data_IF_490569765224
#
_entry.id   IF_490569765224
#
_cell.length_a   1.000
_cell.length_b   1.000
_cell.length_c   1.000
_cell.angle_alpha   90.00
_cell.angle_beta   90.00
_cell.angle_gamma   90.00
#
_symmetry.space_group_name_H-M   'P 1'
#
loop_
_entity.id
_entity.type
_entity.pdbx_description
1 polymer ?
#
# COMPACT_ATOMS: atom_id res chain seq x y z
N UNK A 1 -15.10 24.96 9.99
CA UNK A 1 -15.61 23.70 9.26
C UNK A 1 -15.07 22.36 9.97
N UNK A 2 -15.86 21.18 10.00
CA UNK A 2 -14.58 19.89 10.73
C UNK A 2 -14.15 19.22 9.68
N UNK A 3 -12.90 19.29 9.74
CA UNK A 3 -12.20 18.46 8.99
C UNK A 3 -12.43 17.43 8.54
N UNK A 4 -12.47 17.08 6.85
CA UNK A 4 -13.59 15.57 6.72
C UNK A 4 -12.01 14.67 6.83
N UNK A 5 -12.63 13.47 7.09
CA UNK A 5 -11.22 12.04 7.56
C UNK A 5 -10.84 12.10 5.86
N UNK A 6 -9.45 11.46 5.83
CA UNK A 6 -8.82 10.68 4.68
C UNK A 6 -8.58 9.34 6.03
N UNK A 7 -9.61 8.40 5.14
CA UNK A 7 -9.51 6.98 5.85
C UNK A 7 -8.47 5.92 4.78
N UNK A 8 -7.22 5.68 5.39
CA UNK A 8 -6.45 4.38 5.22
C UNK A 8 -7.03 3.21 5.70
N UNK A 9 -7.00 2.49 4.47
CA UNK A 9 -6.60 0.82 4.72
C UNK A 9 -5.67 0.41 4.64
N UNK A 10 -4.99 -0.32 6.05
CA UNK A 10 -3.99 -1.24 5.41
C UNK A 10 -3.92 -2.47 6.04
N UNK A 11 -2.71 -3.38 5.63
CA UNK A 11 -2.58 -4.62 5.80
C UNK A 11 -2.28 -5.45 7.11
N UNK A 12 -1.54 -4.35 7.94
CA UNK A 12 -0.91 -4.99 9.12
C UNK A 12 -0.64 -3.66 9.87
N UNK A 13 -0.59 -3.61 11.62
CA UNK A 13 -0.65 -2.44 12.28
C UNK A 13 0.72 -1.86 11.91
N UNK A 14 2.46 -2.35 11.51
CA UNK A 14 3.14 -1.70 11.54
C UNK A 14 3.17 -1.12 10.06
N UNK A 15 2.31 -1.08 9.11
CA UNK A 15 2.06 0.06 7.91
C UNK A 15 1.39 1.24 8.98
N UNK A 16 0.40 1.00 9.85
CA UNK A 16 -0.01 2.00 10.44
C UNK A 16 0.81 2.90 11.18
N UNK A 17 1.66 2.18 12.26
CA UNK A 17 2.70 2.67 13.00
C UNK A 17 3.85 3.59 12.28
N UNK A 18 4.14 2.97 11.06
CA UNK A 18 4.77 3.64 10.12
C UNK A 18 4.99 4.84 9.59
N UNK A 19 3.41 4.90 9.18
CA UNK A 19 2.80 6.04 8.35
C UNK A 19 2.22 7.27 8.84
N UNK A 20 1.43 6.55 10.00
CA UNK A 20 -0.06 7.43 10.62
C UNK A 20 0.56 8.79 11.33
N UNK A 21 1.36 8.72 12.02
CA UNK A 21 1.66 9.83 12.60
C UNK A 21 2.32 10.95 11.53
N UNK A 22 3.31 10.33 11.02
CA UNK A 22 4.13 11.06 10.20
C UNK A 22 3.04 11.71 8.76
N UNK A 23 2.04 11.33 8.76
CA UNK A 23 0.77 11.99 7.59
C UNK A 23 -0.01 12.33 8.21
N UNK A 24 -0.57 12.28 9.37
CA UNK A 24 -1.09 13.42 10.32
C UNK A 24 -0.47 14.81 10.47
N UNK A 25 0.62 14.90 10.57
CA UNK A 25 1.56 15.66 10.90
C UNK A 25 1.78 16.80 9.50
N UNK A 26 1.77 15.72 8.16
CA UNK A 26 2.07 16.22 7.23
C UNK A 26 0.38 16.77 6.58
N UNK A 27 -0.34 16.34 6.65
CA UNK A 27 -1.39 16.70 6.28
C UNK A 27 -2.46 17.20 7.04
N UNK A 28 -2.65 18.76 7.15
CA UNK A 28 -3.24 19.39 8.18
C UNK A 28 -4.40 20.21 7.34
N UNK A 29 -4.75 20.02 6.83
CA UNK A 29 -6.19 20.44 5.99
C UNK A 29 -7.25 18.80 6.15
N UNK A 30 -6.80 17.91 6.80
CA UNK A 30 -7.90 16.55 6.56
C UNK A 30 -7.58 15.44 8.16
N UNK A 31 -8.39 14.86 8.75
CA UNK A 31 -8.08 14.31 9.40
C UNK A 31 -7.61 12.67 8.70
N UNK A 32 -6.25 12.46 9.08
CA UNK A 32 -5.62 10.94 8.70
C UNK A 32 -6.20 10.35 9.80
N UNK A 33 -7.12 8.98 9.45
CA UNK A 33 -7.40 7.90 10.41
C UNK A 33 -6.90 6.31 9.37
N UNK A 34 -6.68 5.24 9.67
CA UNK A 34 -6.41 3.98 9.84
C UNK A 34 -7.44 3.26 10.02
N UNK A 35 -7.72 2.25 9.01
CA UNK A 35 -8.04 0.47 9.98
C UNK A 35 -7.25 -0.09 9.43
N UNK A 36 -6.80 -1.04 10.13
CA UNK A 36 -6.29 -2.05 10.02
C UNK A 36 -6.59 -3.47 9.82
N UNK A 37 -6.80 -4.27 8.00
CA UNK A 37 -7.23 -5.12 7.86
C UNK A 37 -6.88 -6.70 8.47
N UNK A 38 -6.20 -6.84 9.19
CA UNK A 38 -5.14 -8.02 9.52
C UNK A 38 -4.77 -9.24 8.38
N UNK A 39 -5.05 -8.75 7.19
CA UNK A 39 -4.85 -9.50 5.78
C UNK A 39 -4.69 -8.32 4.82
N UNK A 40 -4.02 -9.24 3.88
CA UNK A 40 -3.93 -8.69 2.57
C UNK A 40 -5.53 -9.05 1.61
N UNK A 41 -6.75 -8.46 1.51
CA UNK A 41 -7.65 -8.41 0.70
C UNK A 41 -8.13 -8.58 -0.71
N UNK A 42 -6.50 -7.90 -1.31
CA UNK A 42 -6.07 -8.27 -2.94
C UNK A 42 -5.24 -9.51 -2.99
N UNK A 43 -4.57 -10.38 -2.12
CA UNK A 43 -4.26 -11.47 -2.20
C UNK A 43 -4.83 -12.83 -1.50
N UNK A 44 -6.07 -12.30 -1.00
CA UNK A 44 -6.81 -13.70 -0.42
C UNK A 44 -7.14 -14.96 -1.24
N UNK A 45 -6.87 -15.90 -1.23
CA UNK A 45 -7.18 -17.01 -1.88
C UNK A 45 -8.55 -17.27 -2.88
N UNK A 46 -9.83 -17.13 -1.92
CA UNK A 46 -11.22 -17.10 -2.01
C UNK A 46 -11.54 -15.44 -2.90
N UNK A 47 -10.60 -14.32 -2.64
CA UNK A 47 -10.99 -13.35 -3.13
C UNK A 47 -10.94 -12.99 -4.56
N UNK A 48 -11.82 -12.38 -4.96
CA UNK A 48 -12.19 -12.16 -6.46
C UNK A 48 -12.87 -10.92 -6.78
N UNK A 49 -12.62 -10.17 -8.67
CA UNK A 49 -13.07 -8.81 -8.74
C UNK A 49 -14.66 -8.71 -8.11
N UNK A 50 -15.02 -9.67 -7.86
CA UNK A 50 -16.64 -9.66 -7.70
C UNK A 50 -17.02 -9.58 -6.27
N UNK A 51 -16.25 -9.71 -5.29
CA UNK A 51 -16.21 -10.13 -3.53
C UNK A 51 -15.58 -8.68 -3.49
N UNK A 52 -14.21 -7.78 -3.83
CA UNK A 52 -13.48 -7.21 -3.40
C UNK A 52 -14.26 -5.48 -2.85
N UNK A 53 -15.40 -5.77 -3.42
CA UNK A 53 -16.01 -4.28 -3.23
C UNK A 53 -16.75 -3.90 -1.81
N UNK A 54 -17.70 -5.50 -1.84
CA UNK A 54 -17.82 -6.26 -0.25
C UNK A 54 -17.26 -5.80 0.61
N UNK A 55 -15.84 -6.56 0.50
CA UNK A 55 -14.63 -6.64 1.32
C UNK A 55 -14.52 -5.22 2.23
N UNK A 56 -14.23 -4.11 0.89
CA UNK A 56 -13.68 -2.99 1.42
C UNK A 56 -14.64 -2.53 1.89
N UNK A 57 -16.18 -2.37 1.47
CA UNK A 57 -17.04 -1.63 2.28
C UNK A 57 -17.35 -2.26 3.79
N UNK A 58 -16.84 -3.89 3.88
CA UNK A 58 -16.95 -4.41 5.03
C UNK A 58 -15.91 -3.60 6.13
N UNK A 59 -14.83 -3.26 5.94
CA UNK A 59 -14.08 -2.67 6.72
C UNK A 59 -14.04 -1.21 6.93
N UNK A 60 -14.81 -0.55 6.19
CA UNK A 60 -15.16 0.95 6.81
C UNK A 60 -16.35 1.10 7.19
N UNK A 61 -17.46 -0.15 6.95
CA UNK A 61 -18.33 -0.07 8.45
C UNK A 61 -17.46 -0.67 9.42
N UNK A 62 -17.11 -1.52 9.72
CA UNK A 62 -16.26 -1.81 10.70
C UNK A 62 -15.60 -0.23 11.19
N UNK A 63 -15.23 0.27 10.89
CA UNK A 63 -14.08 1.80 11.24
C UNK A 63 -15.55 2.45 11.86
N UNK A 64 -16.23 2.85 11.70
CA UNK A 64 -17.42 3.66 11.22
C UNK A 64 -18.37 3.16 12.64
N UNK A 65 -18.78 1.53 12.83
CA UNK A 65 -19.33 1.35 14.03
C UNK A 65 -18.06 1.30 15.45
N UNK A 66 -17.23 1.62 15.03
CA UNK A 66 -16.06 1.42 15.96
C UNK A 66 -16.06 2.99 16.88
N UNK A 67 -16.38 3.80 15.63
CA UNK A 67 -15.94 5.25 16.14
C UNK A 67 -18.10 5.68 15.47
N UNK A 68 -18.68 5.60 16.30
CA UNK A 68 -20.20 5.70 16.44
C UNK A 68 -20.50 7.35 15.70
N UNK A 69 -19.87 8.10 16.79
CA UNK A 69 -19.79 9.99 16.62
C UNK A 69 -19.65 10.10 14.47
N UNK A 70 -19.17 9.41 14.25
CA UNK A 70 -18.73 9.58 12.42
C UNK A 70 -19.86 9.13 11.91
N UNK A 71 -20.17 9.90 10.25
CA UNK A 71 -20.91 9.64 9.63
C UNK A 71 -20.43 9.55 8.31
N UNK A 72 -20.78 8.52 7.38
CA UNK A 72 -20.41 8.45 5.87
C UNK A 72 -19.71 9.40 5.05
N UNK A 73 -20.60 10.73 5.53
CA UNK A 73 -20.42 12.14 5.02
C UNK A 73 -19.48 12.67 5.50
N UNK A 74 -18.66 12.28 6.57
CA UNK A 74 -17.49 12.89 7.12
C UNK A 74 -16.17 12.25 6.70
N UNK A 75 -16.16 10.51 6.42
CA UNK A 75 -15.41 10.25 5.45
C UNK A 75 -15.42 11.14 3.69
N UNK A 76 -14.09 12.10 3.69
CA UNK A 76 -13.85 12.58 2.39
C UNK A 76 -13.44 11.59 1.21
N UNK A 77 -12.42 10.12 1.54
CA UNK A 77 -12.10 9.28 0.63
C UNK A 77 -11.63 8.09 1.09
N UNK A 78 -11.62 7.28 0.94
CA UNK A 78 -10.79 5.83 1.53
C UNK A 78 -9.64 5.67 0.33
N UNK A 79 -8.32 5.32 1.45
CA UNK A 79 -7.10 5.24 0.48
C UNK A 79 -7.14 3.83 0.62
N UNK A 80 -6.42 2.60 0.06
CA UNK A 80 -5.80 1.71 0.44
C UNK A 80 -4.51 1.59 -0.08
N UNK A 81 -3.45 0.92 1.30
CA UNK A 81 -2.23 1.20 0.62
C UNK A 81 -2.03 -0.33 0.55
N UNK A 82 -1.36 -1.20 -0.16
CA UNK A 82 -1.21 -2.60 -0.85
C UNK A 82 0.55 -2.68 -1.10
N UNK A 83 0.86 -4.06 -0.41
CA UNK A 83 2.12 -4.30 -1.18
C UNK A 83 1.67 -4.89 -2.58
N UNK A 84 2.58 -4.71 -3.14
CA UNK A 84 2.89 -5.66 -4.49
C UNK A 84 2.77 -6.87 -4.42
N UNK A 85 3.89 -7.48 -3.45
CA UNK A 85 4.13 -8.68 -3.31
C UNK A 85 4.68 -9.67 -4.49
N UNK A 86 5.37 -8.65 -5.65
CA UNK A 86 5.74 -9.22 -7.15
C UNK A 86 4.74 -9.65 -7.94
N UNK A 87 3.43 -9.71 -7.27
CA UNK A 87 2.28 -10.01 -7.63
C UNK A 87 2.18 -9.47 -9.09
N UNK A 88 2.74 -8.55 -10.31
CA UNK A 88 2.53 -8.23 -11.26
C UNK A 88 3.69 -9.21 -12.32
N UNK A 89 4.65 -9.81 -11.60
CA UNK A 89 5.51 -10.64 -12.40
C UNK A 89 5.19 -11.19 -12.83
N UNK A 90 5.24 -11.85 -14.34
CA UNK A 90 5.04 -12.84 -15.76
C UNK A 90 4.90 -14.14 -15.18
N UNK A 91 4.18 -14.76 -15.13
CA UNK A 91 4.10 -16.51 -14.59
C UNK A 91 5.55 -17.16 -14.80
N UNK A 92 6.29 -16.75 -15.78
CA UNK A 92 7.59 -17.60 -16.30
C UNK A 92 8.63 -17.32 -15.36
N UNK A 93 8.38 -15.85 -14.43
CA UNK A 93 9.38 -15.76 -13.38
C UNK A 93 8.82 -15.86 -12.33
N UNK A 94 8.36 -17.14 -11.83
CA UNK A 94 7.91 -17.80 -10.65
C UNK A 94 8.43 -19.23 -11.26
N UNK A 95 9.20 -19.57 -9.88
CA UNK A 95 9.97 -20.57 -10.64
C UNK A 95 9.50 -21.20 -8.52
N UNK A 96 9.15 -22.89 -8.93
CA UNK A 96 9.19 -23.44 -7.78
C UNK A 96 10.49 -23.64 -7.24
N UNK A 97 10.53 -23.51 -5.86
CA UNK A 97 11.59 -23.48 -5.10
C UNK A 97 12.38 -24.98 -4.21
N UNK A 98 13.50 -24.77 -4.35
CA UNK A 98 14.19 -26.02 -3.73
C UNK A 98 14.57 -25.94 -2.30
N UNK A 99 14.31 -24.73 -1.14
CA UNK A 99 14.08 -24.78 -0.29
C UNK A 99 12.38 -25.01 0.93
N UNK A 100 11.88 -25.19 -0.10
CA UNK A 100 10.68 -25.22 0.46
C UNK A 100 9.95 -23.55 1.44
N UNK A 101 10.86 -22.23 0.34
CA UNK A 101 10.60 -21.41 1.08
C UNK A 101 9.95 -20.29 -0.16
N UNK A 102 9.33 -19.34 0.01
CA UNK A 102 8.88 -18.42 -1.12
C UNK A 102 10.31 -17.27 -0.82
N UNK A 103 10.79 -16.31 -2.15
CA UNK A 103 12.12 -15.59 -1.96
C UNK A 103 11.67 -15.37 -3.15
N UNK A 104 12.33 -13.76 -2.53
CA UNK A 104 11.74 -12.58 -3.81
C UNK A 104 13.49 -12.08 -4.41
N UNK A 105 13.02 -12.16 -5.75
CA UNK A 105 14.42 -11.17 -6.10
C UNK A 105 14.23 -10.99 -7.30
N UNK A 106 15.35 -9.82 -7.58
CA UNK A 106 14.94 -8.82 -8.61
C UNK A 106 14.43 -8.83 -9.93
N UNK A 107 14.40 -10.39 -10.58
CA UNK A 107 14.23 -11.08 -11.62
C UNK A 107 12.94 -12.00 -11.64
N UNK A 108 13.16 -12.06 -10.18
CA UNK A 108 12.44 -13.49 -10.44
C UNK A 108 11.92 -14.19 -8.85
N UNK A 109 10.56 -15.04 -8.78
CA UNK A 109 10.10 -15.41 -7.66
C UNK A 109 10.66 -16.97 -7.59
N UNK A 110 11.30 -17.30 -6.06
CA UNK A 110 10.92 -18.45 -5.95
C UNK A 110 10.58 -19.16 -5.00
N UNK A 111 9.07 -19.50 -5.63
CA UNK A 111 7.79 -20.12 -4.68
C UNK A 111 7.89 -21.48 -3.89
N UNK A 112 7.78 -21.55 -2.80
CA UNK A 112 7.21 -23.11 -2.10
C UNK A 112 5.86 -23.62 -2.58
N UNK A 113 4.93 -22.96 -2.82
CA UNK A 113 4.33 -23.28 -4.05
C UNK A 113 4.20 -22.85 -5.24
N UNK A 114 4.19 -22.36 -6.78
CA UNK A 114 4.67 -22.43 -7.60
C UNK A 114 2.85 -21.82 -8.00
N UNK A 115 2.55 -23.10 -8.19
CA UNK A 115 1.22 -22.98 -8.70
C UNK A 115 0.19 -22.23 -7.97
N UNK A 116 0.23 -22.20 -6.81
CA UNK A 116 -0.72 -21.18 -6.12
C UNK A 116 -0.27 -20.10 -5.72
N UNK A 117 1.13 -19.74 -5.94
CA UNK A 117 1.49 -18.39 -6.03
C UNK A 117 1.47 -17.73 -7.41
N UNK A 118 1.33 -18.76 -8.60
CA UNK A 118 0.49 -17.98 -9.89
C UNK A 118 -0.89 -17.62 -9.75
N UNK A 119 -1.83 -18.84 -9.21
CA UNK A 119 -3.36 -18.23 -9.26
C UNK A 119 -3.39 -17.41 -8.56
N UNK A 120 -2.56 -17.39 -7.20
CA UNK A 120 -2.70 -15.35 -6.02
C UNK A 120 -2.65 -14.41 -7.14
N UNK A 121 -1.17 -14.47 -7.46
CA UNK A 121 -1.30 -13.60 -8.91
C UNK A 121 -1.92 -13.05 -9.36
N UNK A 122 -2.57 -13.91 -10.61
CA UNK A 122 -3.68 -13.39 -10.91
C UNK A 122 -4.87 -12.98 -10.31
N UNK A 123 -5.45 -13.35 -9.10
CA UNK A 123 -6.25 -13.02 -8.81
C UNK A 123 -6.23 -11.76 -8.22
N UNK A 124 -4.76 -11.06 -7.42
CA UNK A 124 -4.54 -9.93 -7.36
C UNK A 124 -4.11 -8.61 -8.27
N UNK A 125 -4.15 -9.04 -9.08
CA UNK A 125 -3.54 -8.07 -10.94
C UNK A 125 -4.74 -7.78 -11.50
N UNK A 126 -6.03 -9.09 -11.34
CA UNK A 126 -7.51 -8.68 -11.92
C UNK A 126 -8.07 -7.76 -10.24
N UNK A 127 -7.60 -7.93 -9.46
CA UNK A 127 -8.63 -7.22 -8.15
C UNK A 127 -7.72 -6.03 -8.22
N UNK A 128 -6.70 -5.51 -7.98
CA UNK A 128 -5.96 -4.57 -8.24
C UNK A 128 -6.42 -3.55 -9.66
N UNK A 129 -6.32 -4.21 -10.71
CA UNK A 129 -6.73 -3.72 -12.31
C UNK A 129 -8.37 -2.78 -11.56
N UNK A 130 -9.04 -3.40 -11.15
CA UNK A 130 -10.87 -3.19 -10.75
C UNK A 130 -10.40 -1.87 -10.32
N UNK A 131 -9.54 -1.63 -9.01
CA UNK A 131 -9.64 -0.65 -7.83
C UNK A 131 -8.51 0.28 -8.41
N UNK A 132 -7.63 0.44 -9.19
CA UNK A 132 -7.15 1.56 -10.12
C UNK A 132 -7.71 1.95 -10.95
N UNK A 133 -8.34 1.39 -11.29
CA UNK A 133 -9.59 2.00 -12.36
C UNK A 133 -10.67 2.26 -11.93
N UNK A 134 -11.46 2.60 -10.75
CA UNK A 134 -12.39 2.83 -9.99
C UNK A 134 -12.45 4.28 -9.46
N UNK A 135 -12.74 5.04 -9.41
CA UNK A 135 -13.08 5.94 -8.67
C UNK A 135 -13.98 6.09 -7.53
N UNK A 136 -14.99 5.88 -7.14
CA UNK A 136 -15.19 5.12 -6.28
C UNK A 136 -15.80 3.62 -6.26
N UNK A 137 -15.36 3.19 -4.85
CA UNK A 137 -15.88 2.33 -4.04
C UNK A 137 -16.63 2.29 -2.94
N UNK A 138 -18.19 1.60 -2.95
CA UNK A 138 -19.10 1.14 -1.74
C UNK A 138 -19.68 2.52 -1.59
N UNK A 139 -19.44 3.65 -2.48
CA UNK A 139 -19.77 4.94 -2.31
C UNK A 139 -19.30 5.77 -1.48
N UNK A 140 -17.41 5.92 -1.84
CA UNK A 140 -16.73 6.87 -1.08
C UNK A 140 -15.66 6.82 -2.23
N UNK A 141 -15.72 7.64 -2.90
CA UNK A 141 -14.21 8.46 -3.43
C UNK A 141 -12.97 7.80 -3.28
N UNK A 142 -11.99 6.75 -4.09
CA UNK A 142 -11.53 5.53 -3.99
C UNK A 142 -10.09 5.83 -4.46
N UNK A 143 -8.93 5.72 -3.54
CA UNK A 143 -7.89 5.33 -4.33
C UNK A 143 -7.38 3.88 -3.53
N UNK A 144 -5.85 3.55 -4.46
CA UNK A 144 -4.91 2.71 -3.85
C UNK A 144 -3.14 2.99 -4.53
N UNK A 145 -2.61 3.21 -3.37
CA UNK A 145 -1.39 2.74 -3.50
C UNK A 145 -0.74 1.81 -3.17
N UNK A 146 0.73 1.91 -3.63
CA UNK A 146 1.55 0.52 -3.06
C UNK A 146 3.46 0.71 -3.03
N UNK A 147 3.38 -0.60 -2.15
CA UNK A 147 4.84 -0.44 -2.04
C UNK A 147 5.31 -1.67 -2.88
N UNK A 148 6.36 -1.60 -3.49
CA UNK A 148 6.60 -2.64 -4.42
C UNK A 148 6.93 -4.17 -3.10
N UNK A 149 7.01 -4.77 -3.78
CA UNK A 149 7.30 -6.03 -2.82
C UNK A 149 6.47 -6.11 -0.97
N UNK A 150 6.94 -5.03 -0.10
CA UNK A 150 6.81 -4.82 0.61
C UNK A 150 7.05 -3.00 1.47
N UNK A 151 6.20 -2.91 2.43
CA UNK A 151 7.25 -1.80 2.78
C UNK A 151 8.15 -1.23 3.44
N UNK A 152 9.01 -2.76 4.24
CA UNK A 152 10.26 -2.67 4.56
C UNK A 152 11.13 -2.87 3.73
N UNK A 153 10.85 -3.41 2.65
CA UNK A 153 11.48 -3.43 1.11
C UNK A 153 12.33 -2.18 0.51
N UNK A 154 10.92 -1.24 0.54
CA UNK A 154 11.16 0.14 -0.44
C UNK A 154 11.73 1.04 1.09
N UNK A 155 11.08 1.24 2.44
CA UNK A 155 11.77 2.26 2.83
C UNK A 155 13.63 1.77 3.62
N UNK A 156 13.80 0.76 4.01
CA UNK A 156 15.00 0.09 4.76
C UNK A 156 15.83 -0.61 3.26
N UNK A 157 15.24 -0.70 1.91
CA UNK A 157 15.95 -1.58 1.63
C UNK A 157 16.47 -3.24 1.74
N UNK A 158 15.39 -3.82 2.51
CA UNK A 158 15.31 -5.05 3.03
C UNK A 158 14.99 -6.04 2.05
N UNK A 159 15.59 -7.23 1.71
CA UNK A 159 14.97 -8.13 0.71
C UNK A 159 14.94 -9.61 1.48
N UNK A 160 14.85 -9.62 2.67
CA UNK A 160 14.78 -10.81 3.28
C UNK A 160 13.80 -10.98 4.15
N UNK A 161 12.91 -12.46 4.47
CA UNK A 161 12.48 -12.40 5.41
C UNK A 161 12.43 -11.77 7.19
N UNK A 162 11.20 -11.18 6.98
CA UNK A 162 11.82 -10.53 8.60
C UNK A 162 10.71 -10.88 9.45
N UNK A 163 11.21 -11.29 10.75
CA UNK A 163 10.41 -11.75 11.59
C UNK A 163 9.01 -10.32 12.13
N UNK A 164 8.07 -10.76 12.82
CA UNK A 164 7.47 -9.64 13.50
C UNK A 164 7.80 -8.63 14.00
N UNK A 165 8.71 -9.36 14.81
CA UNK A 165 9.31 -8.41 16.23
C UNK A 165 10.96 -7.09 14.99
N UNK A 166 11.13 -7.61 14.00
CA UNK A 166 12.29 -6.66 13.14
C UNK A 166 11.31 -5.87 12.61
N UNK A 167 10.19 -6.07 12.37
CA UNK A 167 8.98 -5.34 11.31
C UNK A 167 8.93 -4.08 12.16
N UNK A 168 8.39 -4.43 13.92
CA UNK A 168 8.05 -3.58 14.45
C UNK A 168 9.06 -1.96 15.13
N UNK A 169 10.38 -3.18 14.88
CA UNK A 169 11.42 -2.05 15.20
C UNK A 169 11.45 -1.23 14.02
N UNK A 170 11.47 -2.00 12.82
CA UNK A 170 11.77 -0.55 11.34
C UNK A 170 11.06 -0.03 11.20
N UNK A 171 9.28 -0.01 11.66
CA UNK A 171 8.70 0.81 11.78
C UNK A 171 8.42 1.78 12.63
N UNK A 172 9.10 1.44 13.86
CA UNK A 172 9.60 2.56 14.94
C UNK A 172 10.25 3.70 14.38
N UNK A 173 11.46 2.93 13.43
CA UNK A 173 12.78 3.39 13.41
C UNK A 173 12.18 4.97 12.51
N UNK A 174 11.28 4.51 11.66
CA UNK A 174 10.89 5.33 10.69
C UNK A 174 9.83 6.16 11.03
N UNK A 175 8.65 6.54 12.35
CA UNK A 175 7.77 7.05 12.87
C UNK A 175 8.72 7.58 13.76
N UNK A 176 9.47 7.69 14.20
CA UNK A 176 10.73 8.16 15.48
C UNK A 176 11.51 9.26 14.36
N UNK A 177 12.27 8.86 13.35
CA UNK A 177 13.03 9.60 13.22
C UNK A 177 12.04 10.53 11.84
N UNK A 178 11.17 10.62 11.28
CA UNK A 178 10.33 11.67 10.72
C UNK A 178 9.11 12.05 11.79
N UNK A 179 8.94 11.48 12.81
CA UNK A 179 8.07 12.43 13.97
C UNK A 179 8.15 14.12 13.98
N UNK A 180 9.37 14.49 13.88
CA UNK A 180 10.12 16.00 14.49
C UNK A 180 10.31 16.37 13.08
N UNK A 181 10.50 15.82 11.96
CA UNK A 181 10.71 16.43 11.04
C UNK A 181 9.95 15.63 9.76
N UNK A 182 8.35 16.03 9.86
CA UNK A 182 7.88 14.97 8.79
C UNK A 182 8.01 15.48 7.30
N UNK A 183 8.43 16.73 6.95
CA UNK A 183 9.15 17.17 5.79
C UNK A 183 9.99 16.11 5.29
N UNK A 184 10.54 16.04 5.64
CA UNK A 184 12.32 14.85 5.67
C UNK A 184 11.11 13.50 4.92
N UNK A 185 10.93 13.00 5.63
CA UNK A 185 9.87 12.33 4.59
C UNK A 185 9.03 12.33 3.97
N UNK A 186 8.42 13.57 3.39
CA UNK A 186 7.87 14.10 2.23
C UNK A 186 9.41 13.74 1.25
N UNK A 187 10.74 14.71 1.39
CA UNK A 187 11.47 14.22 0.44
C UNK A 187 12.03 13.28 0.35
N UNK A 188 12.47 12.37 1.10
CA UNK A 188 12.50 11.20 0.73
C UNK A 188 11.55 9.82 0.07
N UNK A 189 10.12 10.39 -0.33
CA UNK A 189 9.36 10.19 -1.07
C UNK A 189 9.96 10.10 -2.58
N UNK A 190 10.21 11.49 -2.33
CA UNK A 190 10.60 12.07 -3.96
C UNK A 190 12.28 12.13 -4.32
N UNK A 191 12.79 11.83 -3.68
CA UNK A 191 14.61 11.71 -3.81
C UNK A 191 14.93 10.19 -3.80
N UNK A 192 14.11 9.40 -2.68
CA UNK A 192 14.14 7.68 -2.84
C UNK A 192 14.55 7.51 -4.23
N UNK A 193 15.49 6.67 -4.65
CA UNK A 193 15.44 5.61 -5.59
C UNK A 193 14.70 5.10 -6.04
N UNK A 194 13.33 5.01 -5.00
CA UNK A 194 12.07 4.12 -5.54
C UNK A 194 11.12 5.29 -5.75
N UNK A 195 11.52 6.15 -6.16
CA UNK A 195 10.57 7.36 -6.29
C UNK A 195 10.11 6.91 -7.95
N UNK A 196 8.54 7.22 -8.18
CA UNK A 196 8.04 6.55 -9.23
C UNK A 196 7.53 8.51 -10.27
N UNK A 197 7.87 8.42 -10.77
CA UNK A 197 7.62 10.29 -11.45
C UNK A 197 6.53 9.66 -12.47
N UNK A 198 5.24 10.80 -12.43
CA UNK A 198 4.34 11.08 -13.34
C UNK A 198 2.77 11.12 -12.43
N UNK A 199 2.03 10.75 -13.34
CA UNK A 199 0.38 10.64 -12.63
C UNK A 199 0.10 9.19 -11.95
N UNK A 200 -0.70 9.26 -11.18
CA UNK A 200 -1.29 8.46 -10.68
C UNK A 200 -1.57 7.44 -11.55
N UNK A 201 -2.09 6.98 -12.71
CA UNK A 201 -1.97 6.20 -14.13
C UNK A 201 -0.86 5.63 -14.45
N UNK A 202 0.13 7.11 -14.28
CA UNK A 202 1.95 6.42 -15.25
C UNK A 202 2.66 5.25 -13.88
N UNK A 203 2.33 6.01 -12.57
CA UNK A 203 3.24 5.12 -11.50
C UNK A 203 2.78 3.45 -11.36
N UNK A 204 0.93 3.54 -11.76
CA UNK A 204 0.35 1.77 -12.23
C UNK A 204 0.69 1.26 -12.94
N UNK A 205 0.89 1.99 -14.26
CA UNK A 205 1.09 1.24 -15.52
C UNK A 205 2.64 0.83 -15.33
N UNK A 206 3.44 1.82 -14.88
CA UNK A 206 4.82 1.81 -14.57
C UNK A 206 5.43 0.28 -13.42
N UNK A 207 4.61 0.06 -12.23
CA UNK A 207 4.45 -1.22 -11.05
C UNK A 207 3.92 -2.43 -11.91
N UNK A 208 3.07 -2.42 -13.07
CA UNK A 208 2.52 -3.50 -13.27
C UNK A 208 3.58 -3.97 -14.31
N UNK A 209 4.61 -3.45 -15.19
CA UNK A 209 5.26 -3.76 -16.20
C UNK A 209 6.56 -4.20 -15.69
N UNK A 210 7.27 -5.10 -17.02
CA UNK A 210 8.96 -5.42 -16.63
C UNK A 210 9.33 -5.65 -15.49
N UNK A 211 8.58 -6.47 -14.71
CA UNK A 211 8.39 -7.03 -13.65
C UNK A 211 9.07 -6.26 -12.40
N UNK A 212 8.75 -4.62 -12.52
CA UNK A 212 8.78 -3.25 -11.38
C UNK A 212 8.33 -3.76 -10.42
N UNK A 213 7.62 -4.55 -10.06
CA UNK A 213 6.95 -5.25 -8.82
C UNK A 213 7.65 -5.85 -8.01
N UNK A 214 8.95 -6.41 -8.09
CA UNK A 214 10.15 -7.27 -7.65
C UNK A 214 11.05 -6.18 -6.84
N UNK A 215 11.20 -4.77 -7.84
CA UNK A 215 12.01 -3.98 -7.28
C UNK A 215 11.41 -3.18 -5.87
N UNK A 216 12.45 -2.09 -5.71
CA UNK A 216 12.17 -1.03 -5.22
C UNK A 216 11.32 0.09 -5.70
N UNK A 217 10.48 0.42 -5.32
CA UNK A 217 9.92 1.58 -6.17
C UNK A 217 8.06 1.65 -5.20
N UNK A 218 8.21 3.15 -5.11
CA UNK A 218 6.57 3.08 -4.81
C UNK A 218 5.80 4.07 -4.89
N UNK A 219 4.72 4.51 -4.64
CA UNK A 219 4.11 5.70 -5.32
C UNK A 219 3.19 6.52 -4.36
N UNK A 220 3.52 6.50 -3.52
CA UNK A 220 2.86 6.98 -1.85
C UNK A 220 3.10 8.80 -2.35
N UNK A 221 4.34 9.50 -2.74
CA UNK A 221 4.41 10.88 -3.34
C UNK A 221 3.30 11.88 -3.79
N UNK A 222 2.36 10.63 -4.78
CA UNK A 222 0.96 10.96 -6.07
C UNK A 222 0.00 11.25 -5.12
N UNK A 223 -0.01 10.61 -3.60
CA UNK A 223 -1.31 11.22 -2.68
C UNK A 223 -0.99 12.27 -2.49
N UNK A 224 0.07 12.85 -1.38
CA UNK A 224 0.56 14.21 -1.29
C UNK A 224 0.35 15.09 -2.39
N UNK A 225 1.09 15.20 -3.51
CA UNK A 225 0.67 15.99 -5.06
C UNK A 225 -0.54 16.05 -4.96
N UNK A 226 -1.79 14.60 -5.48
CA UNK A 226 -2.99 15.18 -5.38
C UNK A 226 -3.59 16.03 -3.91
N UNK A 227 -2.94 16.45 -2.97
CA UNK A 227 -3.77 17.06 -1.88
C UNK A 227 -2.76 18.39 -2.42
N UNK A 228 -2.07 18.65 -3.16
CA UNK A 228 -1.40 19.90 -3.32
C UNK A 228 -0.10 20.08 -2.53
N UNK A 229 0.24 19.29 -1.80
CA UNK A 229 1.08 19.05 -1.22
C UNK A 229 2.59 18.82 -2.08
N UNK A 230 3.30 19.79 -1.87
CA UNK A 230 4.45 19.41 -2.89
C UNK A 230 5.49 20.01 -2.14
N UNK A 231 6.76 19.61 -2.39
CA UNK A 231 8.29 20.10 -1.75
C UNK A 231 8.50 21.19 -2.67
N UNK A 232 8.45 22.27 -2.24
CA UNK A 232 9.47 23.51 -2.80
C UNK A 232 10.75 23.12 -3.11
N UNK A 233 11.21 22.46 -3.84
CA UNK A 233 12.41 21.91 -4.36
C UNK A 233 13.45 23.60 -4.59
N UNK A 234 13.91 24.48 -3.65
CA UNK A 234 14.72 24.83 -4.31
C UNK A 234 15.60 24.77 -4.90
#
# INVERSE_FOLDING_TARGET
MTDKIILFLVEGPTDEDTLALIYSKIVKDHDIKFEVLHTDITADEEMTVKYIEVRIKKAVDIYLQRNPFLKKSDILKVIQIIDTDGAFVPSTFVKQSDTGKTEYFDTYISAKNKDRLIRRNISKRNIVYKLVHSEDIAGFPYEIYYFSRNIEHVLHNIAEDLTDEEKEDLAFEIADRYSECPEDFLKLLYEGDFYVAGTYKDTWNFIMENGNSLKRHCNMSVFFEKLGITINVK
#
